data_IF_490405415731
#
_entry.id   IF_490405415731
#
_cell.length_a   1.000
_cell.length_b   1.000
_cell.length_c   1.000
_cell.angle_alpha   90.00
_cell.angle_beta   90.00
_cell.angle_gamma   90.00
#
_symmetry.space_group_name_H-M   'P 1'
#
loop_
_entity.id
_entity.type
_entity.pdbx_description
1 polymer ?
#
# COMPACT_ATOMS: atom_id res chain seq x y z
N UNK A 1 -7.92 -6.53 20.03
CA UNK A 1 -8.01 -5.47 19.09
C UNK A 1 -7.69 -6.43 17.99
N UNK A 2 -8.39 -6.15 16.78
CA UNK A 2 -8.21 -6.33 15.53
C UNK A 2 -7.08 -5.77 14.66
N UNK A 3 -5.85 -6.62 14.40
CA UNK A 3 -4.91 -5.96 13.52
C UNK A 3 -5.43 -6.01 11.71
N UNK A 4 -5.71 -5.18 11.45
CA UNK A 4 -5.90 -5.12 9.95
C UNK A 4 -4.54 -5.27 8.95
N UNK A 5 -4.34 -6.05 8.22
CA UNK A 5 -3.34 -6.32 7.41
C UNK A 5 -3.34 -5.51 5.42
N UNK A 6 -2.62 -3.94 5.75
CA UNK A 6 -2.88 -3.55 4.35
C UNK A 6 -1.76 -2.87 3.87
N UNK A 7 -1.65 -2.82 2.45
CA UNK A 7 -0.75 -1.82 1.92
C UNK A 7 -0.80 -0.17 1.74
N UNK A 8 0.26 0.34 1.69
CA UNK A 8 0.18 1.36 1.19
C UNK A 8 1.19 2.01 0.19
N UNK A 9 1.11 2.55 -0.48
CA UNK A 9 1.99 2.93 -1.64
C UNK A 9 2.27 4.80 -1.78
N UNK A 10 3.78 5.38 -1.01
CA UNK A 10 3.80 6.51 -0.63
C UNK A 10 3.23 7.25 -1.82
N UNK A 11 2.63 8.30 -2.08
CA UNK A 11 2.34 8.59 -3.62
C UNK A 11 2.92 10.49 -3.20
N UNK A 12 3.71 10.90 -3.77
CA UNK A 12 4.00 12.29 -3.06
C UNK A 12 3.32 13.75 -4.17
N UNK A 13 2.25 13.17 -4.81
CA UNK A 13 1.74 14.34 -5.96
C UNK A 13 0.65 14.79 -5.21
N UNK A 14 0.31 14.55 -4.05
CA UNK A 14 -1.15 14.79 -3.18
C UNK A 14 -1.33 15.41 -1.94
N UNK A 15 -1.92 16.61 -1.95
CA UNK A 15 -1.34 16.93 -0.88
C UNK A 15 -2.97 17.39 -0.18
N UNK A 16 -3.25 18.17 0.72
CA UNK A 16 -4.56 18.80 1.57
C UNK A 16 -5.34 17.43 2.43
N UNK A 17 -6.29 17.47 1.89
CA UNK A 17 -7.51 16.72 2.90
C UNK A 17 -6.66 15.00 3.14
N UNK A 18 -5.93 14.72 2.22
CA UNK A 18 -5.39 13.27 1.99
C UNK A 18 -4.41 13.40 2.52
N UNK A 19 -3.67 14.47 2.98
CA UNK A 19 -2.14 14.42 3.58
C UNK A 19 -2.33 13.89 4.82
N UNK A 20 -3.91 15.06 6.03
CA UNK A 20 -4.09 14.09 7.12
C UNK A 20 -4.41 13.15 7.44
N UNK A 21 -5.22 12.39 6.35
CA UNK A 21 -5.76 10.77 6.32
C UNK A 21 -4.58 10.21 6.83
N UNK A 22 -3.42 10.62 5.40
CA UNK A 22 -2.10 10.06 5.53
C UNK A 22 -1.53 10.16 6.95
N UNK A 23 -1.34 11.05 7.31
CA UNK A 23 -0.86 11.16 8.78
C UNK A 23 -1.30 10.36 10.13
N UNK A 24 -2.57 10.30 9.84
CA UNK A 24 -3.48 9.69 10.84
C UNK A 24 -3.56 7.80 10.65
N UNK A 25 -3.27 8.00 9.75
CA UNK A 25 -2.84 6.33 9.16
C UNK A 25 -1.48 5.69 9.93
N UNK A 26 -0.45 6.76 9.39
CA UNK A 26 0.78 6.44 9.90
C UNK A 26 0.68 6.39 11.61
N UNK A 27 0.18 7.22 12.10
CA UNK A 27 -0.51 7.06 13.54
C UNK A 27 -0.39 5.77 14.28
N UNK A 28 -1.63 5.49 13.91
CA UNK A 28 -2.17 3.80 13.63
C UNK A 28 -1.19 2.87 13.55
N UNK A 29 -0.43 2.90 12.77
CA UNK A 29 0.72 2.16 12.36
C UNK A 29 1.91 1.75 14.15
N UNK A 30 1.83 3.54 13.98
CA UNK A 30 3.28 3.63 15.19
C UNK A 30 2.36 2.56 16.31
N UNK A 31 0.70 3.15 16.35
CA UNK A 31 0.19 2.66 17.84
C UNK A 31 0.58 1.02 17.68
N UNK A 32 0.48 0.28 16.48
CA UNK A 32 0.00 -1.28 16.17
C UNK A 32 -1.40 -1.55 16.39
N UNK A 33 -2.15 -1.10 15.65
CA UNK A 33 -3.18 -0.92 15.22
C UNK A 33 -3.50 -1.50 13.85
N UNK A 34 -2.57 -1.30 13.28
CA UNK A 34 -2.30 -1.82 11.74
C UNK A 34 -1.67 -2.32 11.33
N UNK A 35 -1.21 -3.65 10.68
CA UNK A 35 -0.22 -4.56 10.41
C UNK A 35 0.13 -3.82 8.52
N UNK A 36 1.42 -3.13 8.68
CA UNK A 36 2.34 -2.75 7.47
C UNK A 36 2.66 -3.72 6.70
N UNK A 37 2.17 -3.95 5.72
CA UNK A 37 2.64 -4.40 4.44
C UNK A 37 3.75 -3.76 3.17
N UNK A 38 4.55 -4.25 3.29
CA UNK A 38 5.71 -3.25 2.49
C UNK A 38 6.34 -4.66 0.97
N UNK A 39 6.72 -4.34 0.41
CA UNK A 39 7.50 -5.54 -0.67
C UNK A 39 8.71 -4.95 -1.17
N UNK A 40 9.30 -6.04 -2.13
CA UNK A 40 10.46 -5.69 -2.76
C UNK A 40 10.30 -4.71 -3.81
N UNK A 41 8.70 -4.66 -4.26
CA UNK A 41 8.71 -3.90 -5.44
C UNK A 41 8.79 -2.27 -4.90
N UNK A 42 8.91 -2.06 -3.47
CA UNK A 42 8.43 -0.56 -3.08
C UNK A 42 9.69 -0.42 -2.67
N UNK A 43 10.64 -1.17 -2.42
CA UNK A 43 11.83 -1.09 -2.05
C UNK A 43 13.05 -0.29 -3.41
N UNK A 44 12.83 -1.23 -4.18
CA UNK A 44 13.17 -1.07 -5.65
C UNK A 44 12.69 0.39 -6.13
N UNK A 45 11.04 0.99 -6.00
CA UNK A 45 10.65 2.48 -6.35
C UNK A 45 10.94 3.35 -5.39
N UNK A 46 11.35 3.07 -4.29
CA UNK A 46 12.24 3.86 -3.50
C UNK A 46 13.67 4.44 -4.11
N UNK A 47 14.13 3.24 -3.99
CA UNK A 47 15.69 3.26 -4.41
C UNK A 47 15.71 4.45 -5.22
N UNK A 48 14.46 4.62 -6.84
CA UNK A 48 15.02 5.28 -7.70
C UNK A 48 14.18 6.99 -6.88
N UNK A 49 14.04 6.92 -6.13
CA UNK A 49 13.43 8.43 -5.59
C UNK A 49 13.95 9.31 -5.64
N UNK A 50 14.20 10.28 -5.85
CA UNK A 50 14.77 11.75 -6.50
C UNK A 50 15.29 12.57 -5.58
N UNK A 51 14.13 12.60 -4.48
CA UNK A 51 14.77 13.15 -3.02
C UNK A 51 14.86 12.68 -2.06
N UNK A 52 16.28 12.51 -1.99
CA UNK A 52 17.40 11.51 -1.01
C UNK A 52 16.62 11.53 0.62
N UNK A 53 15.71 12.74 0.92
CA UNK A 53 14.93 13.19 2.14
C UNK A 53 14.32 12.10 2.19
N UNK A 54 13.24 12.24 0.95
CA UNK A 54 12.08 11.58 1.15
C UNK A 54 12.07 10.08 1.03
N UNK A 55 13.56 9.57 0.05
CA UNK A 55 13.89 8.44 0.11
C UNK A 55 14.57 7.52 1.81
N UNK A 56 15.46 8.40 2.36
CA UNK A 56 15.09 8.00 3.37
C UNK A 56 14.32 7.99 4.74
N UNK A 57 13.78 9.10 4.86
CA UNK A 57 12.30 9.07 5.88
C UNK A 57 11.58 7.35 5.45
N UNK A 58 11.34 7.07 4.36
CA UNK A 58 10.23 6.49 3.84
C UNK A 58 11.44 4.74 4.21
N UNK A 59 12.60 4.69 3.60
CA UNK A 59 13.51 3.13 4.30
C UNK A 59 13.04 3.42 5.75
N UNK A 60 13.22 4.82 6.70
CA UNK A 60 13.09 4.80 8.31
C UNK A 60 11.81 3.92 8.69
N UNK A 61 10.89 4.59 8.17
CA UNK A 61 9.43 3.94 8.40
C UNK A 61 9.26 2.79 7.68
N UNK A 62 9.69 2.08 7.02
CA UNK A 62 9.64 1.05 6.11
C UNK A 62 10.44 -0.04 6.76
N UNK A 63 11.28 0.41 7.59
CA UNK A 63 12.66 -0.51 8.10
C UNK A 63 11.92 -0.95 9.73
N UNK A 64 11.26 0.32 10.43
CA UNK A 64 11.10 0.22 11.79
C UNK A 64 9.42 -0.29 11.91
N UNK A 65 8.68 -0.11 10.64
CA UNK A 65 7.44 -0.56 10.86
C UNK A 65 6.71 -1.61 10.51
N UNK A 66 7.32 -2.24 8.99
CA UNK A 66 6.92 -3.14 8.35
C UNK A 66 6.43 -4.58 9.15
N UNK A 67 4.92 -5.05 9.18
CA UNK A 67 4.76 -6.09 9.81
C UNK A 67 5.08 -7.42 9.19
N UNK A 68 4.60 -7.18 7.80
CA UNK A 68 4.76 -8.45 6.78
C UNK A 68 5.71 -8.04 5.33
N UNK A 69 6.48 -8.46 5.28
CA UNK A 69 7.77 -7.73 4.03
C UNK A 69 7.24 -9.13 2.61
N UNK A 70 6.96 -8.94 1.54
CA UNK A 70 6.75 -9.49 0.34
C UNK A 70 8.34 -9.54 -0.44
N UNK A 71 8.53 -10.76 -0.03
CA UNK A 71 10.33 -10.47 -1.06
C UNK A 71 10.20 -11.23 -2.20
N UNK A 72 10.98 -11.06 -2.87
CA UNK A 72 11.83 -11.13 -4.43
C UNK A 72 11.39 -13.20 -4.51
N UNK A 73 11.04 -14.01 -3.95
CA UNK A 73 10.65 -15.42 -3.57
C UNK A 73 9.49 -15.52 -4.75
N UNK A 74 8.75 -14.25 -4.55
CA UNK A 74 7.11 -14.65 -4.75
C UNK A 74 7.25 -13.80 -5.98
N UNK A 75 8.11 -13.80 -6.40
CA UNK A 75 8.31 -12.72 -7.92
C UNK A 75 7.68 -13.41 -9.09
N UNK A 76 7.62 -14.67 -9.53
CA UNK A 76 6.91 -14.78 -10.63
C UNK A 76 5.39 -15.33 -10.10
N UNK A 77 5.02 -15.48 -9.10
CA UNK A 77 3.81 -15.84 -8.82
C UNK A 77 3.16 -14.15 -9.27
N UNK A 78 3.58 -13.15 -8.50
CA UNK A 78 3.63 -11.81 -8.49
C UNK A 78 3.69 -10.94 -9.58
N UNK A 79 4.46 -11.78 -10.29
CA UNK A 79 4.22 -11.36 -12.24
C UNK A 79 3.53 -11.27 -12.81
N UNK A 80 3.05 -13.11 -12.48
CA UNK A 80 1.73 -13.41 -12.80
C UNK A 80 0.30 -13.05 -12.76
N UNK A 81 0.26 -12.83 -11.31
CA UNK A 81 -1.01 -12.01 -10.91
C UNK A 81 -1.00 -9.78 -11.69
N UNK A 82 0.24 -9.58 -11.58
CA UNK A 82 0.50 -8.41 -12.11
C UNK A 82 -0.09 -8.43 -13.63
N UNK A 83 0.75 -9.19 -14.64
CA UNK A 83 0.11 -9.66 -16.24
C UNK A 83 -1.41 -9.43 -16.28
N UNK A 84 -2.36 -9.92 -15.22
CA UNK A 84 -3.47 -10.17 -15.38
C UNK A 84 -4.14 -9.00 -14.93
N UNK A 85 -3.10 -8.44 -14.20
CA UNK A 85 -3.90 -6.57 -13.63
C UNK A 85 -3.93 -5.70 -14.82
N UNK A 86 -2.55 -5.97 -15.15
CA UNK A 86 -2.44 -5.10 -16.42
C UNK A 86 -3.33 -5.26 -17.72
N UNK A 87 -3.66 -6.25 -17.92
CA UNK A 87 -4.87 -6.49 -18.55
C UNK A 87 -5.55 -5.22 -18.78
N UNK A 88 -6.23 -5.12 -17.63
CA UNK A 88 -7.43 -3.96 -17.23
C UNK A 88 -6.96 -2.36 -17.66
N UNK A 89 -5.46 -2.21 -18.02
CA UNK A 89 -5.35 -0.46 -18.07
C UNK A 89 -4.42 -0.49 -17.19
N UNK A 90 -4.28 -0.97 -15.98
CA UNK A 90 -3.34 -0.48 -15.04
C UNK A 90 -2.20 -0.59 -15.06
N UNK A 91 -1.06 0.45 -14.83
CA UNK A 91 0.32 0.21 -15.38
C UNK A 91 1.55 -0.58 -14.74
N UNK A 92 2.08 -1.39 -15.34
CA UNK A 92 3.04 -2.30 -14.53
C UNK A 92 3.47 -2.21 -13.10
N UNK A 93 4.06 -1.25 -12.78
CA UNK A 93 4.31 -0.75 -11.71
C UNK A 93 3.33 -1.15 -10.20
N UNK A 94 2.84 -0.40 -11.03
CA UNK A 94 1.25 -0.29 -9.89
C UNK A 94 0.74 -2.11 -9.72
N UNK A 95 0.34 -2.65 -10.91
CA UNK A 95 0.14 -3.71 -10.93
C UNK A 95 0.71 -4.42 -10.12
N UNK A 96 2.08 -4.68 -10.19
CA UNK A 96 2.99 -5.17 -9.38
C UNK A 96 2.75 -4.60 -7.73
N UNK A 97 2.51 -3.57 -6.94
CA UNK A 97 2.34 -3.63 -5.81
C UNK A 97 0.91 -4.16 -5.44
N UNK A 98 -0.07 -4.63 -6.57
CA UNK A 98 -1.23 -4.76 -6.32
C UNK A 98 -1.17 -6.19 -5.99
N UNK A 99 -0.48 -6.54 -6.86
CA UNK A 99 -0.29 -8.17 -6.52
C UNK A 99 0.56 -8.14 -5.52
N UNK A 100 1.60 -7.74 -5.21
CA UNK A 100 2.16 -7.83 -3.85
C UNK A 100 1.01 -7.79 -2.75
N UNK A 101 0.06 -7.17 -2.88
CA UNK A 101 -0.95 -7.05 -1.58
C UNK A 101 -1.73 -8.00 -1.33
N UNK A 102 -1.82 -8.51 -3.51
CA UNK A 102 -2.67 -9.71 -3.17
C UNK A 102 -2.18 -11.28 -2.64
N UNK A 103 -0.99 -11.36 -2.91
CA UNK A 103 -0.04 -12.09 -2.47
C UNK A 103 0.30 -12.53 -0.90
N UNK A 104 0.13 -11.22 -0.34
CA UNK A 104 -0.05 -11.34 1.03
C UNK A 104 -1.02 -11.01 1.62
N UNK A 105 -2.24 -11.31 1.15
CA UNK A 105 -3.65 -11.52 1.76
C UNK A 105 -4.34 -10.13 2.45
N UNK A 106 -3.34 -9.26 2.09
CA UNK A 106 -3.43 -7.55 2.62
C UNK A 106 -5.61 -7.63 2.36
N UNK A 107 -6.16 -6.60 3.50
CA UNK A 107 -7.61 -6.53 3.62
C UNK A 107 -7.68 -5.16 2.61
N UNK A 108 -6.32 -4.19 2.67
CA UNK A 108 -6.97 -3.52 2.06
C UNK A 108 -5.68 -2.54 1.47
N UNK A 109 -5.82 -1.99 0.23
CA UNK A 109 -4.54 -1.29 -0.05
C UNK A 109 -5.02 0.30 -0.87
N UNK A 110 -4.43 1.22 0.21
CA UNK A 110 -4.68 2.48 0.19
C UNK A 110 -3.80 3.05 -0.93
N UNK A 111 -4.68 3.66 -1.90
CA UNK A 111 -3.78 4.70 -2.92
C UNK A 111 -4.82 5.85 -3.27
N UNK A 112 -4.44 6.59 -3.99
CA UNK A 112 -5.01 8.18 -4.27
C UNK A 112 -4.80 7.97 -6.27
N UNK A 113 -4.54 6.85 -6.04
CA UNK A 113 -4.52 6.39 -7.87
C UNK A 113 -5.96 6.11 -8.34
N UNK A 114 -6.45 7.34 -9.68
CA UNK A 114 -8.20 7.01 -9.64
C UNK A 114 -8.44 5.53 -10.38
N UNK A 115 -7.12 5.19 -11.04
CA UNK A 115 -7.55 4.17 -12.08
C UNK A 115 -7.55 2.41 -11.40
N UNK A 116 -6.51 2.36 -10.24
CA UNK A 116 -6.38 1.85 -9.45
C UNK A 116 -7.77 2.12 -8.36
N UNK A 117 -8.23 2.73 -8.09
CA UNK A 117 -9.17 3.11 -6.71
C UNK A 117 -10.66 1.90 -8.16
N UNK A 118 -10.82 2.52 -9.69
CA UNK A 118 -11.99 1.50 -10.16
C UNK A 118 -11.59 0.70 -10.43
N UNK A 119 -10.41 0.06 -10.27
CA UNK A 119 -10.23 -1.49 -10.62
C UNK A 119 -10.51 -2.54 -9.36
N UNK A 120 -10.83 -3.56 -9.85
CA UNK A 120 -11.33 -4.64 -8.85
C UNK A 120 -10.34 -5.78 -8.63
N UNK A 121 -10.52 -6.24 -7.24
CA UNK A 121 -9.44 -7.39 -7.12
C UNK A 121 -10.15 -8.24 -5.95
N UNK A 122 -10.12 -9.28 -6.20
CA UNK A 122 -10.83 -10.43 -4.91
C UNK A 122 -10.43 -10.32 -3.61
N UNK A 123 -10.77 -10.06 -2.94
CA UNK A 123 -10.63 -9.90 -1.38
C UNK A 123 -10.01 -9.23 -0.87
N UNK A 124 -9.55 -7.77 -1.94
CA UNK A 124 -8.95 -6.81 -1.89
C UNK A 124 -9.64 -5.69 -1.99
N UNK A 125 -9.41 -4.61 -1.06
CA UNK A 125 -10.41 -3.52 -1.05
C UNK A 125 -9.61 -2.34 -1.80
N UNK A 126 -9.79 -1.62 -2.71
CA UNK A 126 -8.72 -0.41 -3.14
C UNK A 126 -9.45 0.86 -2.56
N UNK A 127 -9.13 1.63 -1.63
CA UNK A 127 -9.19 3.07 -1.16
C UNK A 127 -8.41 3.75 -0.95
N UNK A 128 -9.14 5.09 -0.50
CA UNK A 128 -8.47 6.21 -0.87
C UNK A 128 -8.14 6.08 1.10
N UNK A 129 -6.93 6.97 1.47
CA UNK A 129 -6.61 7.23 2.87
C UNK A 129 -8.17 7.73 3.64
N UNK A 130 -8.72 8.93 2.90
CA UNK A 130 -9.93 8.98 3.57
C UNK A 130 -11.27 7.69 3.84
N UNK A 131 -11.46 7.37 2.86
CA UNK A 131 -12.05 5.93 2.55
C UNK A 131 -11.86 4.99 3.98
N UNK A 132 -10.30 4.84 4.27
CA UNK A 132 -9.72 3.70 4.55
C UNK A 132 -9.73 4.09 6.32
N UNK A 133 -9.64 5.35 6.49
CA UNK A 133 -10.35 5.98 8.23
C UNK A 133 -11.27 5.90 8.54
N UNK A 134 -12.62 6.58 7.37
CA UNK A 134 -14.05 5.98 7.78
C UNK A 134 -14.45 4.67 8.10
N UNK A 135 -14.09 3.71 7.43
CA UNK A 135 -13.94 2.64 7.32
C UNK A 135 -13.70 2.04 8.90
N UNK A 136 -12.57 2.35 9.04
CA UNK A 136 -11.91 1.37 10.49
C UNK A 136 -12.90 2.39 11.59
N UNK A 137 -12.66 3.35 11.97
CA UNK A 137 -14.04 4.38 12.41
C UNK A 137 -15.35 3.35 12.65
N UNK A 138 -15.57 3.12 11.30
CA UNK A 138 -17.47 1.77 11.31
C UNK A 138 -16.88 0.71 11.93
N UNK A 139 -15.97 0.59 11.63
CA UNK A 139 -15.62 -1.29 12.20
C UNK A 139 -15.44 -1.49 13.54
N UNK A 140 -15.40 -0.15 14.34
CA UNK A 140 -14.55 0.12 15.78
C UNK A 140 -16.33 0.31 16.68
N UNK A 141 -16.89 0.55 16.23
CA UNK A 141 -18.26 0.94 16.45
C UNK A 141 -18.94 0.37 16.43
#
# INVERSE_FOLDING_TARGET
ARTVSFMVVPNVRHEGLETQAKLHIQDMIRKGNLELVTSYVLDYENDRNRSLQKKMAIERFIREYTSIYVSDRNKNEIEKYAGEIMKTGIKEKDACHVACAVVAQCKYFITTDDRLLKSHSENLELVTPGEFIRRMETDYE
#
